data_IF_406308214497
#
_entry.id   IF_406308214497
#
_cell.length_a   1.000
_cell.length_b   1.000
_cell.length_c   1.000
_cell.angle_alpha   90.00
_cell.angle_beta   90.00
_cell.angle_gamma   90.00
#
_symmetry.space_group_name_H-M   'P 1'
#
loop_
_entity.id
_entity.type
_entity.pdbx_description
1 polymer ?
#
# COMPACT_ATOMS: atom_id res chain seq x y z
N UNK A 1 8.63 21.35 -15.39
CA UNK A 1 7.88 20.83 -16.46
C UNK A 1 8.51 18.99 -15.80
N UNK A 2 7.60 18.85 -16.05
CA UNK A 2 7.85 17.58 -14.99
C UNK A 2 9.16 16.04 -15.42
N UNK A 3 9.93 15.23 -14.74
CA UNK A 3 10.97 14.24 -15.40
C UNK A 3 10.25 13.31 -15.92
N UNK A 4 10.70 12.76 -17.27
CA UNK A 4 10.57 11.07 -17.68
C UNK A 4 10.37 10.35 -16.67
N UNK A 5 8.96 9.87 -16.11
CA UNK A 5 9.45 8.37 -15.50
C UNK A 5 9.73 7.44 -16.07
N UNK A 6 11.05 6.19 -16.17
CA UNK A 6 11.59 5.01 -16.38
C UNK A 6 11.26 3.73 -15.44
N UNK A 7 11.02 3.08 -15.83
CA UNK A 7 10.81 1.57 -15.11
C UNK A 7 10.94 0.16 -16.13
N UNK A 8 12.40 0.23 -16.47
CA UNK A 8 12.81 -0.94 -17.47
C UNK A 8 12.36 -0.34 -18.90
N UNK A 9 11.41 -1.14 -19.44
CA UNK A 9 10.83 -0.73 -21.18
C UNK A 9 9.22 -0.16 -21.12
N UNK A 10 8.42 0.59 -19.40
CA UNK A 10 7.92 1.21 -19.56
C UNK A 10 8.47 2.32 -19.17
N UNK A 11 7.57 3.77 -19.65
CA UNK A 11 8.25 5.32 -20.18
C UNK A 11 6.63 5.80 -20.09
N UNK A 12 6.76 7.17 -18.97
CA UNK A 12 5.81 7.84 -18.96
C UNK A 12 6.18 9.30 -19.30
N UNK A 13 6.07 10.11 -20.07
CA UNK A 13 6.55 11.21 -20.39
C UNK A 13 5.19 12.13 -19.12
N UNK A 14 5.56 13.75 -19.36
CA UNK A 14 4.94 14.55 -18.74
C UNK A 14 3.51 14.33 -19.86
N UNK A 15 2.22 14.63 -19.02
CA UNK A 15 0.79 14.60 -19.59
C UNK A 15 0.47 13.32 -19.94
N UNK A 16 0.95 11.76 -19.81
CA UNK A 16 0.92 10.65 -20.13
C UNK A 16 0.26 10.26 -18.99
N UNK A 17 -1.11 8.82 -19.22
CA UNK A 17 -1.30 7.69 -18.67
C UNK A 17 -0.69 6.82 -19.28
N UNK A 18 0.31 5.66 -18.60
CA UNK A 18 0.79 4.28 -19.07
C UNK A 18 0.35 2.83 -18.29
N UNK A 19 0.50 2.23 -19.19
CA UNK A 19 0.68 1.35 -18.04
C UNK A 19 1.51 -0.29 -18.93
N UNK A 20 1.92 -1.15 -18.18
CA UNK A 20 2.66 -2.31 -18.44
C UNK A 20 3.05 -2.99 -17.73
N UNK A 21 3.54 -3.85 -18.32
CA UNK A 21 4.08 -5.37 -17.32
C UNK A 21 5.41 -4.79 -17.36
N UNK A 22 6.51 -4.97 -15.95
CA UNK A 22 8.06 -4.53 -15.56
C UNK A 22 8.28 -6.02 -15.09
N UNK A 23 9.24 -6.77 -15.45
CA UNK A 23 10.02 -7.71 -14.69
C UNK A 23 10.98 -7.05 -13.48
N UNK A 24 10.98 -8.12 -12.75
CA UNK A 24 11.00 -7.79 -11.05
C UNK A 24 12.04 -9.12 -10.51
N UNK A 25 11.88 -9.91 -11.38
CA UNK A 25 12.33 -11.41 -10.86
C UNK A 25 12.99 -12.68 -11.75
N UNK A 26 13.52 -13.53 -11.77
CA UNK A 26 13.45 -14.37 -12.43
C UNK A 26 13.16 -15.69 -11.20
N UNK A 27 12.55 -17.16 -12.37
CA UNK A 27 12.16 -18.70 -11.50
C UNK A 27 13.50 -19.18 -11.87
N UNK A 28 13.64 -19.94 -11.18
CA UNK A 28 14.76 -20.67 -10.99
C UNK A 28 15.38 -21.68 -12.59
N UNK A 29 13.93 -21.81 -13.54
CA UNK A 29 14.19 -21.76 -15.20
C UNK A 29 14.20 -20.89 -15.97
N UNK A 30 14.51 -20.14 -15.78
CA UNK A 30 14.88 -18.06 -16.36
C UNK A 30 13.50 -17.77 -16.64
N UNK A 31 12.57 -18.45 -16.01
CA UNK A 31 11.18 -18.07 -16.43
C UNK A 31 11.07 -16.42 -15.89
N UNK A 32 10.56 -15.33 -16.79
CA UNK A 32 10.33 -13.97 -15.86
C UNK A 32 9.33 -13.97 -14.92
N UNK A 33 9.54 -13.24 -14.48
CA UNK A 33 8.25 -12.57 -13.05
C UNK A 33 8.15 -11.04 -13.35
N UNK A 34 6.99 -10.51 -13.59
CA UNK A 34 6.60 -9.27 -14.12
C UNK A 34 5.42 -8.62 -13.17
N UNK A 35 5.48 -7.55 -12.73
CA UNK A 35 4.67 -7.17 -12.23
C UNK A 35 3.85 -5.97 -13.16
N UNK A 36 2.37 -5.57 -13.23
CA UNK A 36 1.73 -4.40 -13.72
C UNK A 36 2.30 -3.40 -12.75
N UNK A 37 2.17 -2.33 -13.55
CA UNK A 37 2.98 -0.69 -12.85
C UNK A 37 1.53 -0.23 -14.14
N UNK A 38 1.37 0.70 -13.07
CA UNK A 38 0.42 2.21 -13.91
C UNK A 38 0.69 3.47 -13.25
N UNK A 39 1.30 4.17 -14.18
CA UNK A 39 1.95 5.90 -13.93
C UNK A 39 0.96 6.76 -14.66
N UNK A 40 0.89 7.70 -13.73
CA UNK A 40 -0.08 8.75 -14.42
C UNK A 40 1.20 10.31 -14.08
N UNK A 41 1.76 10.65 -15.31
CA UNK A 41 2.80 11.70 -14.73
C UNK A 41 2.10 13.01 -15.35
N UNK A 42 1.98 13.95 -14.27
CA UNK A 42 1.60 15.49 -14.26
C UNK A 42 2.57 16.16 -15.13
N UNK A 43 1.91 17.07 -15.84
CA UNK A 43 2.99 17.98 -16.65
C UNK A 43 3.79 18.93 -15.88
N UNK A 44 2.93 19.38 -14.38
CA UNK A 44 3.38 19.79 -13.72
C UNK A 44 4.95 19.40 -12.22
N UNK A 45 5.47 20.14 -12.47
CA UNK A 45 6.71 19.26 -11.40
C UNK A 45 5.78 19.42 -9.84
N UNK A 46 6.03 18.51 -9.13
CA UNK A 46 5.24 18.17 -7.90
C UNK A 46 5.93 16.76 -7.16
N UNK A 47 5.16 16.39 -6.05
CA UNK A 47 5.44 14.97 -5.57
C UNK A 47 5.03 13.27 -6.46
N UNK A 48 5.82 13.08 -6.06
CA UNK A 48 5.43 11.47 -6.76
C UNK A 48 4.84 10.66 -5.35
N UNK A 49 3.50 10.17 -5.89
CA UNK A 49 2.82 9.40 -4.60
C UNK A 49 2.92 7.87 -5.46
N UNK A 50 3.70 7.01 -4.52
CA UNK A 50 3.36 5.59 -4.82
C UNK A 50 2.50 4.84 -4.26
N UNK A 51 1.97 4.13 -5.05
CA UNK A 51 0.77 3.34 -4.35
C UNK A 51 0.74 1.61 -4.59
N UNK A 52 1.47 1.05 -3.23
CA UNK A 52 1.67 -0.30 -3.48
C UNK A 52 0.11 -1.14 -3.33
N UNK A 53 0.07 -2.40 -3.83
CA UNK A 53 -0.98 -3.02 -3.39
C UNK A 53 -0.46 -5.00 -3.66
N UNK A 54 -1.31 -5.56 -3.13
CA UNK A 54 -1.16 -6.90 -3.12
C UNK A 54 0.37 -7.47 -2.58
N UNK A 55 0.72 -6.84 -1.28
CA UNK A 55 2.02 -7.43 -1.07
C UNK A 55 1.91 -8.54 -0.46
N UNK A 56 0.64 -9.08 -0.02
CA UNK A 56 -0.09 -10.52 -0.11
C UNK A 56 -0.80 -10.49 -1.03
N UNK A 57 -1.28 -12.16 -1.49
CA UNK A 57 -2.03 -12.21 -2.78
C UNK A 57 -3.55 -12.55 -2.53
N UNK A 58 -3.90 -12.33 -1.36
CA UNK A 58 -5.12 -12.52 -1.16
C UNK A 58 -6.20 -10.91 -1.02
N UNK A 59 -5.41 -9.41 -0.95
CA UNK A 59 -5.59 -8.06 -0.81
C UNK A 59 -6.24 -7.59 -2.11
N UNK A 60 -7.85 -7.65 -2.19
CA UNK A 60 -7.90 -7.53 -3.65
C UNK A 60 -8.24 -5.57 -3.81
N UNK A 61 -8.49 -5.40 -2.64
CA UNK A 61 -9.52 -4.20 -3.01
C UNK A 61 -8.60 -3.04 -3.27
N UNK A 62 -7.22 -2.82 -2.66
CA UNK A 62 -6.39 -1.71 -2.65
C UNK A 62 -5.92 -1.58 -4.52
N UNK A 63 -5.65 -3.19 -5.14
CA UNK A 63 -5.33 -3.06 -6.48
C UNK A 63 -6.84 -2.62 -7.70
N UNK A 64 -7.60 -3.11 -6.88
CA UNK A 64 -9.20 -2.74 -7.80
C UNK A 64 -9.24 -1.22 -7.75
N UNK A 65 -8.96 -0.89 -6.61
CA UNK A 65 -9.05 0.98 -6.52
C UNK A 65 -8.38 1.89 -7.29
N UNK A 66 -6.59 1.01 -7.33
CA UNK A 66 -5.79 1.68 -8.65
C UNK A 66 -6.31 1.09 -9.58
N UNK A 67 -6.20 0.18 -10.27
CA UNK A 67 -6.84 0.05 -11.36
C UNK A 67 -8.11 1.21 -11.76
N UNK A 68 -9.28 1.11 -11.03
CA UNK A 68 -10.36 1.83 -11.35
C UNK A 68 -10.30 3.52 -11.26
N UNK A 69 -9.12 4.27 -10.36
CA UNK A 69 -8.89 5.49 -10.37
C UNK A 69 -8.50 6.39 -11.35
N UNK A 70 -6.94 5.42 -11.43
CA UNK A 70 -5.51 6.14 -12.31
C UNK A 70 -6.44 6.10 -13.92
N UNK A 71 -6.74 5.60 -14.52
CA UNK A 71 -7.33 5.81 -15.89
C UNK A 71 -8.24 7.05 -15.37
N UNK A 72 -8.66 7.29 -14.97
CA UNK A 72 -9.83 8.60 -14.51
C UNK A 72 -8.99 9.46 -13.69
N UNK A 73 -7.79 10.05 -13.98
CA UNK A 73 -7.16 10.56 -13.11
C UNK A 73 -6.38 11.72 -14.91
N UNK A 74 -6.92 12.86 -15.23
CA UNK A 74 -6.08 13.98 -16.10
C UNK A 74 -4.80 14.25 -15.76
N UNK A 75 -3.75 13.73 -16.38
CA UNK A 75 -2.06 13.73 -16.13
C UNK A 75 -1.82 15.17 -16.39
N UNK A 76 -3.14 15.82 -17.62
CA UNK A 76 -2.79 17.66 -17.39
C UNK A 76 -2.92 18.22 -16.31
N UNK A 77 -3.87 17.49 -15.51
CA UNK A 77 -4.50 18.56 -14.49
C UNK A 77 -3.53 18.02 -13.21
N UNK A 78 -2.32 16.98 -13.25
CA UNK A 78 -1.74 16.49 -11.98
C UNK A 78 -0.37 17.19 -11.48
N UNK A 79 -0.18 17.72 -10.64
CA UNK A 79 0.89 17.68 -10.38
C UNK A 79 2.05 16.82 -9.83
N UNK A 80 3.37 16.77 -10.24
CA UNK A 80 4.15 15.47 -10.02
C UNK A 80 3.81 14.22 -10.59
N UNK A 81 3.13 13.16 -9.98
CA UNK A 81 3.13 12.10 -10.42
C UNK A 81 2.70 10.61 -9.21
N UNK A 82 1.79 9.58 -10.31
CA UNK A 82 1.53 8.89 -9.31
C UNK A 82 2.18 7.51 -10.10
N UNK A 83 2.83 6.60 -9.10
CA UNK A 83 3.19 5.67 -9.72
C UNK A 83 2.51 4.47 -8.61
N UNK A 84 2.26 3.24 -9.68
CA UNK A 84 1.30 2.10 -8.72
C UNK A 84 1.49 0.87 -9.22
N UNK A 85 1.97 -0.45 -8.15
CA UNK A 85 2.26 -1.19 -7.93
C UNK A 85 0.63 -2.08 -7.75
N UNK A 86 -0.10 -2.15 -7.95
CA UNK A 86 -1.41 -2.90 -7.71
C UNK A 86 -1.14 -4.18 -7.58
N UNK A 87 -0.09 -5.47 -8.20
CA UNK A 87 0.11 -6.44 -7.78
C UNK A 87 2.17 -6.70 -7.30
N UNK A 88 1.90 -6.26 -6.68
CA UNK A 88 3.69 -6.52 -6.12
C UNK A 88 3.83 -7.56 -5.76
N UNK A 89 3.17 -8.81 -5.71
CA UNK A 89 3.79 -10.17 -5.32
C UNK A 89 2.81 -10.66 -6.25
N UNK A 90 3.30 -11.02 -7.60
CA UNK A 90 2.54 -11.72 -8.39
C UNK A 90 2.32 -13.38 -7.93
N UNK A 91 3.61 -13.95 -7.74
CA UNK A 91 3.41 -15.12 -7.48
C UNK A 91 2.06 -15.55 -6.07
N UNK A 92 2.55 -14.86 -5.17
CA UNK A 92 1.32 -14.66 -3.83
C UNK A 92 -0.43 -14.42 -4.87
N UNK A 93 -0.23 -13.20 -5.29
CA UNK A 93 -1.48 -13.19 -5.87
C UNK A 93 -2.55 -14.50 -6.91
N UNK A 94 -1.73 -15.29 -7.82
CA UNK A 94 -1.67 -16.10 -8.31
C UNK A 94 -2.80 -17.43 -7.06
N UNK A 95 -1.32 -17.36 -6.27
CA UNK A 95 -1.89 -18.25 -5.15
C UNK A 95 -3.28 -18.26 -4.30
N UNK A 96 -3.35 -16.81 -4.57
CA UNK A 96 -4.16 -16.52 -3.55
C UNK A 96 -4.00 -16.37 -1.95
N UNK A 97 -3.18 -16.37 -1.60
CA UNK A 97 -2.61 -16.75 -0.46
C UNK A 97 -1.28 -15.35 -0.03
N UNK A 98 -0.98 -15.01 1.27
CA UNK A 98 -0.59 -14.00 2.18
C UNK A 98 0.82 -14.63 1.87
N UNK A 99 1.80 -15.65 1.91
CA UNK A 99 3.04 -15.78 1.46
C UNK A 99 3.48 -15.99 0.34
N UNK A 100 4.65 -15.75 -0.22
CA UNK A 100 5.20 -16.31 -1.57
C UNK A 100 5.46 -17.81 -1.32
N UNK A 101 4.19 -18.88 -2.77
CA UNK A 101 4.47 -20.34 -2.24
C UNK A 101 5.46 -20.74 -2.59
N UNK A 102 7.34 -19.88 -3.09
CA UNK A 102 8.26 -20.95 -3.64
C UNK A 102 9.10 -20.84 -2.45
N UNK A 103 9.08 -19.84 -1.90
CA UNK A 103 9.91 -19.61 -0.78
C UNK A 103 8.94 -19.52 0.92
N UNK A 104 8.16 -19.46 0.87
CA UNK A 104 7.17 -19.12 2.06
C UNK A 104 7.30 -17.90 2.88
N UNK A 105 8.05 -17.42 2.11
CA UNK A 105 8.17 -15.78 2.94
C UNK A 105 6.89 -15.09 2.77
N UNK A 106 6.98 -14.09 4.13
CA UNK A 106 5.94 -13.00 3.25
C UNK A 106 6.78 -12.05 2.89
N UNK A 107 5.78 -11.23 2.32
CA UNK A 107 6.79 -10.12 1.15
C UNK A 107 7.11 -8.72 2.09
N UNK A 108 5.90 -9.07 2.52
CA UNK A 108 6.03 -7.65 3.52
C UNK A 108 6.93 -7.50 4.36
N UNK A 109 7.69 -8.74 4.89
CA UNK A 109 8.71 -8.51 5.98
C UNK A 109 9.86 -8.94 5.41
N UNK A 110 10.20 -8.52 3.84
CA UNK A 110 11.47 -9.00 3.09
C UNK A 110 11.77 -7.36 3.27
N UNK A 111 11.48 -6.36 3.34
CA UNK A 111 11.47 -4.79 2.62
C UNK A 111 12.93 -4.52 3.37
N UNK A 112 14.37 -3.74 3.27
CA UNK A 112 14.19 -3.30 1.54
C UNK A 112 14.91 -4.09 0.57
N UNK A 113 14.73 -5.77 1.29
CA UNK A 113 15.16 -6.48 0.42
C UNK A 113 16.68 -7.28 -0.01
N UNK A 114 16.78 -8.48 -0.95
CA UNK A 114 18.03 -8.83 -0.75
C UNK A 114 18.52 -9.18 -1.98
N UNK A 115 19.22 -8.15 -2.48
CA UNK A 115 19.31 -8.59 -4.16
C UNK A 115 20.33 -10.49 -4.57
N UNK A 116 20.91 -10.97 -3.55
CA UNK A 116 21.23 -12.07 -3.75
C UNK A 116 20.42 -13.09 -2.59
N UNK A 117 19.59 -12.81 -1.97
CA UNK A 117 18.57 -13.48 -0.97
C UNK A 117 17.49 -14.39 -1.33
N UNK A 118 16.32 -15.16 -1.20
CA UNK A 118 15.16 -15.91 -1.64
C UNK A 118 14.63 -15.06 -2.49
N UNK A 119 13.40 -15.21 -3.12
CA UNK A 119 12.86 -15.19 -4.31
C UNK A 119 12.12 -13.89 -3.69
N UNK A 120 11.69 -13.80 -2.97
CA UNK A 120 11.18 -12.48 -1.98
C UNK A 120 11.87 -11.59 -2.11
N UNK A 121 12.98 -12.10 -1.33
CA UNK A 121 14.13 -11.02 -0.98
C UNK A 121 14.23 -10.13 -2.27
N UNK A 122 14.43 -10.76 -3.39
CA UNK A 122 15.16 -10.49 -4.28
C UNK A 122 14.10 -9.47 -5.53
N UNK A 123 12.44 -9.62 -5.27
CA UNK A 123 11.55 -9.04 -5.58
C UNK A 123 11.40 -7.89 -4.84
N UNK A 124 11.44 -7.94 -3.48
CA UNK A 124 10.95 -6.90 -2.61
C UNK A 124 12.17 -5.55 -2.81
N UNK A 125 13.89 -6.52 -3.09
CA UNK A 125 14.91 -5.30 -3.43
C UNK A 125 14.80 -4.71 -4.90
N UNK A 126 14.59 -5.33 -6.01
CA UNK A 126 13.61 -4.48 -7.10
C UNK A 126 12.69 -3.55 -6.84
N UNK A 127 11.12 -3.55 -6.25
CA UNK A 127 10.60 -2.92 -6.03
C UNK A 127 10.92 -1.75 -5.00
N UNK A 128 12.04 -2.05 -4.08
CA UNK A 128 12.09 -0.86 -2.91
C UNK A 128 13.35 0.54 -3.97
N UNK A 129 14.46 -0.46 -4.58
CA UNK A 129 15.04 0.58 -5.42
C UNK A 129 14.53 1.48 -6.07
N UNK A 130 13.31 0.85 -6.93
CA UNK A 130 12.38 1.76 -7.99
C UNK A 130 11.83 2.74 -6.92
N UNK A 131 11.03 2.29 -5.43
CA UNK A 131 10.25 3.30 -4.64
C UNK A 131 11.30 4.16 -4.24
N UNK A 132 12.96 3.89 -3.77
CA UNK A 132 13.69 4.77 -3.56
C UNK A 132 13.76 6.06 -4.92
N UNK A 133 13.97 5.59 -5.85
CA UNK A 133 14.26 6.01 -6.76
C UNK A 133 13.29 7.36 -7.21
N UNK A 134 12.08 7.12 -7.10
CA UNK A 134 10.77 8.02 -7.43
C UNK A 134 10.27 8.21 -6.66
N UNK A 135 9.65 7.69 -5.37
CA UNK A 135 8.29 7.83 -4.47
C UNK A 135 8.75 9.43 -3.67
N UNK A 136 8.04 10.15 -3.38
CA UNK A 136 8.28 11.15 -1.93
C UNK A 136 7.24 10.66 -1.15
N UNK A 137 6.01 10.29 -1.30
CA UNK A 137 5.09 9.73 -0.81
C UNK A 137 4.58 8.38 -1.22
N UNK A 138 4.16 7.21 0.03
CA UNK A 138 3.42 5.99 -0.25
C UNK A 138 2.21 5.74 0.49
N UNK A 139 1.39 5.10 -0.10
CA UNK A 139 0.00 4.38 0.83
C UNK A 139 0.56 2.62 0.19
N UNK A 140 0.63 2.37 1.40
CA UNK A 140 0.60 0.72 1.17
C UNK A 140 -0.87 0.02 1.87
N UNK A 141 -1.64 -0.60 0.48
CA UNK A 141 -2.77 -1.17 0.60
C UNK A 141 -3.18 -2.79 1.28
N UNK A 142 -3.45 -2.85 2.17
CA UNK A 142 -3.66 -4.25 2.72
C UNK A 142 -5.51 -4.50 2.92
N UNK A 143 -5.06 -5.68 3.38
CA UNK A 143 -6.46 -6.14 4.12
C UNK A 143 -6.18 -7.11 5.18
N UNK A 144 -7.51 -7.74 6.06
CA UNK A 144 -7.57 -8.13 7.57
C UNK A 144 -6.95 -9.99 6.95
N UNK A 145 -6.56 -10.06 5.86
CA UNK A 145 -6.56 -11.74 5.42
C UNK A 145 -8.24 -12.15 5.43
N UNK A 146 -8.12 -13.55 4.90
CA UNK A 146 -9.36 -14.35 4.70
C UNK A 146 -10.16 -14.78 5.84
N UNK A 147 -9.74 -14.75 6.97
CA UNK A 147 -10.39 -15.14 8.19
C UNK A 147 -10.91 -14.10 9.01
N UNK A 148 -10.65 -12.88 9.01
CA UNK A 148 -11.05 -12.02 9.68
C UNK A 148 -12.12 -10.65 9.05
N UNK A 149 -12.51 -9.75 9.75
CA UNK A 149 -13.44 -8.87 9.24
C UNK A 149 -12.85 -7.49 9.92
N UNK A 150 -13.10 -6.40 8.74
CA UNK A 150 -12.66 -4.77 9.53
C UNK A 150 -13.34 -4.41 8.92
N UNK A 151 -13.75 -2.95 9.65
CA UNK A 151 -13.68 -1.44 8.81
C UNK A 151 -12.59 -1.11 8.40
N UNK A 152 -13.10 -0.25 7.61
CA UNK A 152 -11.93 0.48 6.97
C UNK A 152 -10.81 1.70 7.89
N UNK A 153 -9.68 0.97 8.00
CA UNK A 153 -8.46 2.14 8.95
C UNK A 153 -7.36 2.36 8.79
N UNK A 154 -6.78 3.60 8.78
CA UNK A 154 -5.46 3.32 8.87
C UNK A 154 -4.55 2.91 9.95
N UNK A 155 -2.97 2.70 9.14
CA UNK A 155 -2.11 2.43 10.38
C UNK A 155 -0.63 3.20 10.15
N UNK A 156 -0.36 3.90 10.94
CA UNK A 156 0.96 4.79 10.92
C UNK A 156 1.62 4.02 12.19
N UNK A 157 2.50 4.15 11.64
CA UNK A 157 3.31 3.24 12.40
C UNK A 157 5.11 4.27 13.09
N UNK A 158 4.91 4.64 14.18
CA UNK A 158 6.16 5.78 14.48
C UNK A 158 7.66 5.09 14.77
N UNK A 159 8.27 4.78 13.52
CA UNK A 159 9.82 4.15 13.56
C UNK A 159 10.73 5.27 14.31
N UNK A 160 11.91 4.67 15.20
CA UNK A 160 12.50 5.53 15.99
C UNK A 160 13.44 6.27 15.07
N UNK A 161 13.86 5.12 13.97
CA UNK A 161 14.90 5.86 12.96
C UNK A 161 14.87 6.79 12.20
N UNK A 162 13.19 7.30 11.84
CA UNK A 162 12.72 8.63 11.22
C UNK A 162 12.79 9.76 11.60
N UNK A 163 12.85 10.32 10.90
CA UNK A 163 12.88 12.12 11.00
C UNK A 163 11.37 12.37 11.72
N UNK A 164 11.40 13.07 12.51
CA UNK A 164 10.11 13.30 13.17
C UNK A 164 8.77 14.27 11.79
N UNK A 165 9.41 14.97 10.84
CA UNK A 165 8.74 15.47 9.88
C UNK A 165 8.37 14.45 8.91
N UNK A 166 9.09 13.46 8.56
CA UNK A 166 8.58 12.56 7.77
C UNK A 166 7.75 11.99 8.32
N UNK A 167 7.52 11.46 9.54
CA UNK A 167 6.73 11.07 10.82
C UNK A 167 4.94 11.79 10.84
N UNK A 168 4.94 12.72 10.62
CA UNK A 168 4.37 14.02 10.75
C UNK A 168 3.28 13.93 9.21
N UNK A 169 4.10 13.82 8.58
CA UNK A 169 3.56 14.08 6.59
C UNK A 169 2.54 12.71 6.68
N UNK A 170 3.39 11.59 7.21
CA UNK A 170 2.78 10.21 7.01
C UNK A 170 1.52 9.85 7.78
N UNK A 171 1.45 10.39 9.20
CA UNK A 171 -0.09 10.39 9.92
C UNK A 171 -0.77 11.49 9.21
N UNK A 172 -0.22 12.95 9.05
CA UNK A 172 -1.57 13.80 8.30
C UNK A 172 -2.19 13.07 6.92
N UNK A 173 -1.39 12.35 6.14
CA UNK A 173 -1.57 11.55 4.66
C UNK A 173 -2.68 10.51 5.67
N UNK A 174 -2.74 9.56 6.68
CA UNK A 174 -3.34 8.72 7.26
C UNK A 174 -4.60 8.92 7.28
N UNK A 175 -4.58 10.49 7.96
CA UNK A 175 -5.35 11.06 8.78
C UNK A 175 -6.58 11.72 7.65
N UNK A 176 -6.19 12.35 6.54
CA UNK A 176 -6.55 12.65 5.28
C UNK A 176 -7.45 11.53 4.85
N UNK A 177 -6.82 10.35 4.37
CA UNK A 177 -6.99 9.47 3.92
C UNK A 177 -8.53 8.70 4.51
N UNK A 178 -8.73 8.84 5.70
CA UNK A 178 -9.67 8.81 6.46
C UNK A 178 -9.99 6.83 7.08
N UNK A 179 -11.15 6.46 7.51
CA UNK A 179 -11.60 5.21 8.03
C UNK A 179 -12.52 5.78 9.13
N UNK A 180 -12.86 4.50 9.31
CA UNK A 180 -13.52 4.23 10.80
C UNK A 180 -12.61 4.81 12.07
N UNK A 181 -11.13 4.56 12.20
CA UNK A 181 -10.30 4.72 13.06
C UNK A 181 -8.82 4.59 12.19
N UNK A 182 -7.93 5.61 13.06
CA UNK A 182 -6.21 5.49 12.76
C UNK A 182 -6.21 5.01 13.93
N UNK A 183 -4.79 3.76 13.17
CA UNK A 183 -4.12 3.25 14.83
C UNK A 183 -3.04 3.76 14.29
N UNK A 184 -2.48 4.18 15.66
CA UNK A 184 -1.31 4.88 16.26
C UNK A 184 -0.25 3.53 16.59
N UNK A 185 1.15 3.15 15.68
CA UNK A 185 1.75 2.20 16.58
C UNK A 185 3.32 2.78 16.72
N UNK A 186 3.62 2.68 17.81
CA UNK A 186 4.64 3.18 18.16
C UNK A 186 5.71 2.22 18.17
N UNK A 187 7.07 1.84 17.60
CA UNK A 187 7.52 0.71 17.37
C UNK A 187 8.90 1.36 17.99
N UNK A 188 9.08 2.13 18.59
CA UNK A 188 9.93 2.83 20.10
C UNK A 188 9.63 2.01 20.86
N UNK A 189 8.24 1.79 21.64
CA UNK A 189 7.78 1.28 22.72
C UNK A 189 7.58 -0.31 22.84
N UNK A 190 7.03 -0.79 24.05
CA UNK A 190 6.63 -1.73 24.19
C UNK A 190 5.50 -2.24 23.06
N UNK A 191 5.88 -2.73 22.27
CA UNK A 191 4.41 -3.09 20.74
C UNK A 191 3.83 -4.40 21.07
N UNK A 192 2.89 -4.47 21.21
CA UNK A 192 1.73 -5.34 21.21
C UNK A 192 1.86 -5.72 19.78
N UNK A 193 3.11 -6.30 18.71
CA UNK A 193 3.04 -6.48 17.88
C UNK A 193 3.00 -8.36 17.34
N UNK A 194 2.30 -8.86 16.64
CA UNK A 194 2.36 -10.04 16.23
C UNK A 194 4.18 -10.23 15.96
N UNK A 195 4.25 -11.42 16.25
CA UNK A 195 5.91 -11.72 15.90
C UNK A 195 6.06 -12.26 14.49
N UNK A 196 6.75 -11.37 14.39
CA UNK A 196 7.70 -11.21 12.66
C UNK A 196 8.62 -10.12 12.40
N UNK A 197 9.74 -10.25 11.38
CA UNK A 197 10.22 -9.07 10.91
C UNK A 197 9.68 -7.72 10.92
N UNK A 198 8.99 -7.35 11.68
CA UNK A 198 8.24 -5.75 11.64
C UNK A 198 9.43 -4.75 10.81
N UNK A 199 10.20 -4.66 11.26
CA UNK A 199 11.61 -3.66 10.75
C UNK A 199 11.39 -3.61 9.25
N UNK A 200 10.81 -4.79 8.37
CA UNK A 200 10.97 -5.22 6.99
C UNK A 200 9.76 -5.17 6.25
N UNK A 201 9.09 -4.60 7.22
CA UNK A 201 7.58 -4.09 6.48
C UNK A 201 7.71 -2.41 5.71
N UNK A 202 7.01 -2.81 4.37
CA UNK A 202 7.31 -1.72 3.66
C UNK A 202 7.06 -0.03 3.49
N UNK A 203 5.92 0.03 4.82
CA UNK A 203 5.97 1.54 5.34
C UNK A 203 7.18 2.27 6.22
N UNK A 204 7.66 0.87 7.41
CA UNK A 204 8.27 1.27 8.04
C UNK A 204 9.71 1.46 7.25
N UNK A 205 10.10 0.84 6.36
CA UNK A 205 11.40 0.47 5.25
C UNK A 205 11.31 1.93 4.90
N UNK A 206 9.83 2.55 4.05
CA UNK A 206 9.77 3.79 3.43
C UNK A 206 10.17 5.06 4.62
N UNK A 207 9.57 4.73 5.64
CA UNK A 207 9.86 5.89 6.67
C UNK A 207 11.42 5.83 7.04
N UNK A 208 11.90 4.95 7.47
CA UNK A 208 13.28 4.98 7.92
C UNK A 208 14.36 5.48 6.81
N UNK A 209 13.71 5.51 5.65
CA UNK A 209 14.49 6.40 4.14
C UNK A 209 13.76 7.43 3.85
N UNK A 210 13.08 8.30 4.59
CA UNK A 210 12.72 9.35 4.66
C UNK A 210 11.73 9.54 3.77
N UNK A 211 10.67 8.70 3.05
CA UNK A 211 9.32 8.43 2.76
C UNK A 211 8.28 8.58 3.70
N UNK A 212 7.40 9.34 3.52
CA UNK A 212 6.48 9.73 4.65
C UNK A 212 5.30 8.13 3.99
N UNK A 213 5.33 7.63 4.65
CA UNK A 213 4.23 6.08 4.42
C UNK A 213 3.22 5.54 5.37
N UNK A 214 2.06 5.13 5.17
CA UNK A 214 0.79 4.41 6.04
C UNK A 214 0.51 3.30 5.45
N UNK A 215 0.24 2.42 6.29
CA UNK A 215 -0.82 1.24 6.03
C UNK A 215 -2.26 1.64 5.72
N UNK A 216 -2.82 1.36 4.57
CA UNK A 216 -4.46 1.55 4.69
C UNK A 216 -5.20 0.47 4.24
N UNK A 217 -5.85 -0.24 5.69
CA UNK A 217 -6.18 -1.33 5.62
C UNK A 217 -7.73 -1.55 5.62
N UNK A 218 -8.43 -1.98 4.11
CA UNK A 218 -9.52 -1.81 3.22
C UNK A 218 -10.12 -2.99 3.28
N UNK A 219 -11.09 -3.78 4.22
CA UNK A 219 -11.88 -4.59 4.03
C UNK A 219 -11.22 -6.19 4.63
N UNK A 220 -11.79 -7.13 3.32
CA UNK A 220 -11.67 -8.49 4.29
C UNK A 220 -10.80 -9.54 2.93
N UNK A 221 -9.82 -9.75 3.31
CA UNK A 221 -8.82 -11.02 2.48
C UNK A 221 -10.13 -11.45 1.28
N UNK A 222 -9.49 -11.88 0.11
CA UNK A 222 -10.38 -13.12 -1.09
C UNK A 222 -11.46 -12.44 -1.74
N UNK A 223 -11.84 -11.47 -1.15
CA UNK A 223 -12.75 -10.56 -1.28
C UNK A 223 -12.50 -9.30 -2.40
N UNK A 224 -13.57 -8.80 -3.51
CA UNK A 224 -13.75 -7.85 -3.83
C UNK A 224 -14.55 -7.20 -2.87
N UNK A 225 -14.43 -6.31 -2.36
CA UNK A 225 -15.84 -5.19 -1.81
C UNK A 225 -15.92 -4.18 -2.79
N UNK A 226 -17.04 -3.63 -3.38
CA UNK A 226 -17.36 -2.44 -4.23
C UNK A 226 -17.46 -1.20 -2.95
N UNK A 227 -17.89 -1.55 -1.95
CA UNK A 227 -18.03 -0.31 -0.98
C UNK A 227 -16.55 -0.06 -0.68
N UNK A 228 -15.75 -0.82 -0.37
CA UNK A 228 -13.79 -0.35 0.02
C UNK A 228 -13.26 -0.18 -0.93
N UNK A 229 -13.71 -0.81 -2.24
CA UNK A 229 -12.83 0.09 -3.47
C UNK A 229 -13.24 1.43 -3.70
N UNK A 230 -14.00 1.59 -3.26
CA UNK A 230 -14.83 3.14 -3.78
C UNK A 230 -14.49 3.77 -2.46
N UNK A 231 -14.09 3.66 -1.13
CA UNK A 231 -13.46 3.82 -0.26
C UNK A 231 -11.96 3.94 -0.07
N UNK A 232 -11.29 3.17 -1.04
CA UNK A 232 -9.62 3.00 -1.55
C UNK A 232 -9.70 4.28 -2.37
N UNK A 233 -10.32 4.98 -3.26
CA UNK A 233 -10.53 5.45 -4.53
C UNK A 233 -10.54 6.45 -4.24
N UNK A 234 -11.74 6.88 -2.63
CA UNK A 234 -11.71 8.16 -2.86
C UNK A 234 -10.96 8.44 -1.18
N UNK A 235 -10.00 7.69 -1.12
CA UNK A 235 -9.06 7.95 0.09
C UNK A 235 -8.08 8.18 -0.65
N UNK A 236 -7.64 7.90 -1.53
CA UNK A 236 -6.56 8.19 -2.31
C UNK A 236 -6.76 9.53 -3.01
N UNK A 237 -8.02 10.35 -3.82
CA UNK A 237 -7.92 11.54 -3.98
C UNK A 237 -7.86 12.31 -2.44
N UNK A 238 -8.00 12.18 -0.97
CA UNK A 238 -7.95 13.19 -0.58
C UNK A 238 -6.65 13.37 0.02
N UNK A 239 -5.51 12.02 -0.09
CA UNK A 239 -4.50 12.47 0.21
C UNK A 239 -3.30 13.25 -1.45
N UNK A 240 -3.69 12.91 -1.90
CA UNK A 240 -3.73 13.63 -3.91
C UNK A 240 -3.58 15.26 -3.36
N UNK A 241 -5.29 15.59 -2.59
CA UNK A 241 -5.49 16.72 -2.65
C UNK A 241 -4.70 17.22 -1.22
N UNK A 242 -4.38 16.58 -0.39
CA UNK A 242 -3.43 17.13 0.54
C UNK A 242 -2.57 17.42 0.71
N UNK A 243 -1.52 16.28 0.01
CA UNK A 243 -0.17 16.82 -1.05
C UNK A 243 -0.34 17.97 -2.39
N UNK A 244 -1.64 18.48 -2.60
CA UNK A 244 -1.85 19.60 -3.33
C UNK A 244 -1.07 19.17 -4.82
N UNK A 245 -1.45 17.98 -5.46
CA UNK A 245 -1.28 16.83 -6.17
C UNK A 245 -2.19 16.95 -7.03
N UNK A 246 -3.60 17.07 -6.77
CA UNK A 246 -4.88 16.54 -7.67
C UNK A 246 -6.16 17.25 -6.92
N UNK A 247 -6.63 18.13 -6.89
CA UNK A 247 -8.43 18.95 -6.51
C UNK A 247 -9.30 18.46 -7.76
N UNK A 248 -9.50 18.18 -8.31
CA UNK A 248 -10.94 17.58 -8.82
C UNK A 248 -11.51 16.73 -8.70
N UNK A 249 -12.96 16.82 -8.83
CA UNK A 249 -13.73 15.91 -8.61
C UNK A 249 -13.55 14.25 -9.65
N UNK A 250 -13.13 13.39 -9.07
CA UNK A 250 -13.46 12.06 -9.69
C UNK A 250 -14.64 11.69 -10.13
N UNK A 251 -15.11 11.84 -11.58
CA UNK A 251 -16.32 11.67 -11.98
C UNK A 251 -16.82 10.17 -11.38
N UNK A 252 -17.90 9.76 -11.14
CA UNK A 252 -18.33 8.28 -10.61
C UNK A 252 -17.79 7.99 -9.44
N UNK A 253 -16.73 8.37 -8.74
CA UNK A 253 -16.47 8.00 -7.09
C UNK A 253 -17.11 9.06 -5.93
N UNK A 254 -18.32 8.05 -5.10
CA UNK A 254 -19.00 8.50 -4.43
C UNK A 254 -18.01 8.75 -3.15
N UNK A 255 -18.40 10.10 -2.10
CA UNK A 255 -17.85 10.42 -1.30
C UNK A 255 -18.36 9.49 -0.37
N UNK A 256 -16.84 8.69 0.55
CA UNK A 256 -17.20 7.97 1.55
C UNK A 256 -16.60 8.65 2.76
N UNK A 257 -17.11 9.03 4.13
CA UNK A 257 -16.99 9.52 5.14
C UNK A 257 -17.42 9.00 6.55
N UNK A 258 -16.43 9.11 7.16
CA UNK A 258 -16.76 8.51 8.45
C UNK A 258 -16.25 9.58 9.66
N UNK A 259 -17.90 9.92 9.87
CA UNK A 259 -17.21 11.11 10.72
C UNK A 259 -16.89 10.52 12.43
N UNK A 260 -15.82 11.54 12.99
CA UNK A 260 -15.05 11.16 14.40
C UNK A 260 -14.42 9.90 13.90
N UNK A 261 -13.30 9.45 13.49
CA UNK A 261 -12.74 8.32 13.06
C UNK A 261 -11.96 8.41 14.88
N UNK A 262 -11.82 7.37 15.72
CA UNK A 262 -11.17 6.90 16.51
C UNK A 262 -9.74 6.75 16.24
N UNK A 263 -9.09 7.21 17.62
CA UNK A 263 -7.40 7.08 17.42
C UNK A 263 -7.44 5.91 18.14
N UNK A 264 -6.34 4.80 17.67
CA UNK A 264 -6.71 3.25 18.49
C UNK A 264 -4.82 3.55 18.79
N UNK A 265 -4.74 4.00 19.88
CA UNK A 265 -3.07 3.71 20.86
C UNK A 265 -2.66 2.70 21.66
N UNK A 266 -3.97 1.69 21.19
CA UNK A 266 -3.38 0.36 21.83
C UNK A 266 -4.00 -0.90 21.06
N UNK A 267 -3.85 -1.45 21.60
CA UNK A 267 -4.13 -2.93 20.75
C UNK A 267 -3.83 -4.46 21.54
N UNK A 268 -4.99 -5.70 21.38
CA UNK A 268 -4.79 -6.78 22.23
C UNK A 268 -5.51 -8.04 21.20
N UNK A 269 -4.85 -9.00 21.28
CA UNK A 269 -4.95 -10.17 20.46
C UNK A 269 -5.72 -10.95 21.55
N UNK A 270 -6.95 -11.21 21.06
CA UNK A 270 -7.91 -12.32 22.16
C UNK A 270 -7.30 -13.71 21.29
N UNK A 271 -6.71 -14.41 22.32
CA UNK A 271 -6.82 -15.91 21.55
C UNK A 271 -7.37 -17.01 22.46
N UNK A 272 -7.99 -18.41 21.39
CA UNK A 272 -8.15 -19.26 22.42
C UNK A 272 -7.21 -20.06 22.74
N UNK A 273 -7.38 -20.80 24.10
CA UNK A 273 -6.61 -21.70 24.74
C UNK A 273 -6.88 -23.54 24.31
N UNK A 274 -8.27 -23.91 23.02
CA UNK A 274 -8.65 -24.68 22.92
C UNK A 274 -9.41 -24.59 21.45
N UNK A 275 -8.95 -25.88 20.65
CA UNK A 275 -9.58 -25.74 19.06
C UNK A 275 -10.70 -25.75 19.34
N UNK A 276 -11.37 -25.70 17.65
CA UNK A 276 -12.99 -26.07 17.96
C UNK A 276 -13.24 -24.75 17.04
N UNK A 277 -14.77 -24.55 16.84
CA UNK A 277 -15.17 -24.00 15.72
C UNK A 277 -15.87 -22.59 16.58
N UNK A 278 -14.92 -21.13 15.81
CA UNK A 278 -14.84 -19.89 16.46
C UNK A 278 -16.59 -19.39 16.25
N UNK A 279 -17.12 -18.58 17.21
CA UNK A 279 -18.10 -17.50 16.57
C UNK A 279 -18.20 -16.43 17.23
N UNK A 280 -17.62 -15.32 16.33
CA UNK A 280 -17.96 -14.01 16.75
C UNK A 280 -19.22 -13.68 17.15
N UNK A 281 -19.49 -12.48 18.72
CA UNK A 281 -20.02 -12.37 19.40
C UNK A 281 -20.38 -10.66 18.87
N UNK A 282 -19.43 -10.07 18.53
CA UNK A 282 -19.40 -8.71 18.29
C UNK A 282 -18.90 -8.40 16.75
N UNK A 283 -19.84 -7.33 15.70
CA UNK A 283 -19.19 -7.58 14.47
C UNK A 283 -18.24 -6.04 14.71
N UNK A 284 -17.25 -6.62 13.89
CA UNK A 284 -16.14 -5.57 13.33
C UNK A 284 -16.56 -4.50 13.66
N UNK A 285 -16.39 -2.74 14.47
CA UNK A 285 -16.47 -1.50 14.78
C UNK A 285 -17.85 -1.55 15.45
N UNK A 286 -18.40 -2.37 16.21
CA UNK A 286 -19.17 -2.22 17.09
C UNK A 286 -18.78 -2.04 18.26
#
# INVERSE_FOLDING_TARGET
>A
MSQIIEWDSLTAKPGEYVSGMVKVAEYSHRGEISIPVLIVNGEEDGPCLWLNGAVHGDELNGPMAMRNLLPKIDPKKLKGAIIATPISNPLAFQARQKNTPQDSLDLDMQFPGDQKGMLSQRLAYQLFEKIKQYATHLIDFHTLGTPFDAKPYTVFKRVPVAKEEVCAVAEEMARAFGGTSHCLVDLGGKTNELPGNILGFLDVQCLAHGIPAFMAEIGVGGLIQNEMVNFGEYGILKVLKTLEMYSEEAEGIQPIEYPDPLTITARKFIYTDKGGLAIDNAPSGS
#
